data_IF_878652760138
#
_entry.id   IF_878652760138
#
_cell.length_a   1.000
_cell.length_b   1.000
_cell.length_c   1.000
_cell.angle_alpha   90.00
_cell.angle_beta   90.00
_cell.angle_gamma   90.00
#
_symmetry.space_group_name_H-M   'P 1'
#
loop_
_entity.id
_entity.type
_entity.pdbx_description
1 polymer ?
#
# COMPACT_ATOMS: atom_id res chain seq x y z
N UNK A 1 0.14 -12.74 12.63
CA UNK A 1 -0.34 -12.94 12.82
C UNK A 1 -1.70 -14.32 12.28
N UNK A 2 -1.66 -15.26 13.01
CA UNK A 2 -2.66 -16.47 12.39
C UNK A 2 -3.93 -16.47 13.39
N UNK A 3 -4.80 -16.44 12.59
CA UNK A 3 -6.18 -15.86 13.41
C UNK A 3 -7.30 -17.22 12.78
N UNK A 4 -8.37 -17.29 13.21
CA UNK A 4 -8.80 -18.81 14.02
C UNK A 4 -8.53 -19.53 14.41
N UNK A 5 -7.09 -19.57 15.50
CA UNK A 5 -6.83 -20.67 16.53
C UNK A 5 -8.01 -20.98 17.29
N UNK A 6 -8.71 -21.55 16.78
CA UNK A 6 -9.86 -22.10 17.65
C UNK A 6 -10.44 -23.43 17.33
N UNK A 7 -11.34 -24.83 18.28
CA UNK A 7 -11.84 -25.57 18.08
C UNK A 7 -10.98 -26.79 17.03
N UNK A 8 -11.71 -27.13 16.18
CA UNK A 8 -10.59 -28.22 15.60
C UNK A 8 -9.26 -27.58 15.00
N UNK A 9 -9.08 -26.11 14.89
CA UNK A 9 -8.07 -25.94 13.94
C UNK A 9 -7.08 -25.66 14.64
N UNK A 10 -6.81 -25.27 15.94
CA UNK A 10 -5.68 -25.23 16.74
C UNK A 10 -4.61 -25.91 16.65
N UNK A 11 -4.70 -27.01 16.64
CA UNK A 11 -3.45 -27.80 16.01
C UNK A 11 -2.79 -27.31 14.63
N UNK A 12 -3.67 -26.60 13.62
CA UNK A 12 -2.76 -26.39 12.10
C UNK A 12 -2.77 -25.17 12.46
N UNK A 13 -3.04 -24.00 13.88
CA UNK A 13 -2.76 -22.99 13.70
C UNK A 13 -1.66 -22.77 14.41
N UNK A 14 -1.03 -23.32 15.11
CA UNK A 14 0.22 -23.72 15.95
C UNK A 14 1.26 -24.39 15.08
N UNK A 15 0.81 -25.11 14.10
CA UNK A 15 2.19 -25.83 12.94
C UNK A 15 2.26 -24.65 12.52
N UNK A 16 1.68 -23.79 11.18
CA UNK A 16 1.71 -22.69 11.19
C UNK A 16 2.48 -22.33 11.49
N UNK A 17 2.32 -21.61 12.82
CA UNK A 17 3.36 -20.30 13.51
C UNK A 17 4.84 -20.87 13.93
N UNK A 18 4.69 -22.10 14.24
CA UNK A 18 6.19 -23.04 14.15
C UNK A 18 6.69 -22.70 12.90
N UNK A 19 5.82 -22.96 11.71
CA UNK A 19 6.65 -23.05 10.37
C UNK A 19 7.42 -21.55 10.07
N UNK A 20 6.26 -20.81 10.31
CA UNK A 20 6.52 -19.15 10.21
C UNK A 20 7.76 -18.65 10.83
N UNK A 21 7.49 -19.23 11.57
CA UNK A 21 8.45 -18.53 13.17
C UNK A 21 10.09 -19.16 12.56
N UNK A 22 10.18 -20.09 12.02
CA UNK A 22 11.43 -21.05 11.30
C UNK A 22 11.44 -20.13 10.15
N UNK A 23 10.82 -19.68 9.43
CA UNK A 23 10.46 -19.16 8.14
C UNK A 23 11.59 -17.90 8.07
N UNK A 24 11.16 -17.02 9.83
CA UNK A 24 11.65 -16.04 10.19
C UNK A 24 13.23 -15.90 10.17
N UNK A 25 13.81 -17.05 10.41
CA UNK A 25 14.88 -16.89 10.62
C UNK A 25 15.95 -16.48 9.73
N UNK A 26 15.22 -17.07 8.58
CA UNK A 26 16.21 -16.79 6.96
C UNK A 26 16.09 -15.55 6.73
N UNK A 27 15.45 -14.60 7.42
CA UNK A 27 15.64 -13.35 6.96
C UNK A 27 16.67 -12.65 7.62
N UNK A 28 16.86 -11.39 7.10
CA UNK A 28 17.82 -10.34 7.45
C UNK A 28 17.18 -9.76 8.69
N UNK A 29 17.78 -9.26 9.45
CA UNK A 29 17.20 -8.32 10.63
C UNK A 29 16.21 -6.99 9.59
N UNK A 30 15.06 -6.83 10.53
CA UNK A 30 14.11 -5.83 9.71
C UNK A 30 14.85 -4.56 10.22
N UNK A 31 14.88 -3.65 9.47
CA UNK A 31 15.32 -1.68 9.35
C UNK A 31 14.69 -1.48 10.38
N UNK A 32 13.64 -1.42 11.22
CA UNK A 32 13.24 -0.90 12.63
C UNK A 32 14.02 -1.47 13.78
N UNK A 33 14.93 -2.52 13.55
CA UNK A 33 15.67 -2.97 15.24
C UNK A 33 14.50 -3.93 15.46
N UNK A 34 13.31 -4.31 15.15
CA UNK A 34 12.50 -5.50 16.09
C UNK A 34 12.35 -6.07 15.33
N UNK A 35 12.32 -7.63 15.49
CA UNK A 35 11.88 -8.83 15.58
C UNK A 35 10.86 -9.05 15.31
N UNK A 36 10.34 -9.87 14.00
CA UNK A 36 8.99 -9.53 14.10
C UNK A 36 8.22 -11.23 14.43
N UNK A 37 7.66 -10.85 15.61
CA UNK A 37 6.81 -12.63 15.81
C UNK A 37 5.71 -13.08 15.70
N UNK A 38 5.36 -14.17 15.11
CA UNK A 38 4.22 -14.96 14.57
C UNK A 38 3.64 -15.09 16.12
N UNK A 39 1.92 -14.81 15.78
CA UNK A 39 1.33 -15.06 16.89
C UNK A 39 -0.04 -15.61 16.60
N UNK A 40 -1.03 -16.37 17.58
CA UNK A 40 -2.16 -17.01 17.03
C UNK A 40 -3.30 -16.10 17.57
N UNK A 41 -4.50 -16.19 17.02
CA UNK A 41 -5.52 -15.76 17.70
C UNK A 41 -6.78 -16.09 17.39
N UNK A 42 -8.03 -16.30 17.90
CA UNK A 42 -9.06 -16.05 17.38
C UNK A 42 -9.89 -15.22 18.00
N UNK A 43 -10.36 -14.36 16.46
CA UNK A 43 -11.83 -13.32 16.65
C UNK A 43 -12.80 -14.06 17.44
N UNK A 44 -13.40 -14.76 16.68
CA UNK A 44 -14.68 -15.77 17.54
C UNK A 44 -14.58 -16.33 18.78
N UNK A 45 -13.68 -16.75 19.24
CA UNK A 45 -13.58 -16.63 21.00
C UNK A 45 -12.86 -15.69 21.56
N UNK A 46 -12.17 -14.57 20.85
CA UNK A 46 -11.50 -13.12 21.79
C UNK A 46 -10.41 -13.76 22.17
N UNK A 47 -9.69 -14.62 21.85
CA UNK A 47 -8.39 -15.37 22.72
C UNK A 47 -7.26 -14.87 21.67
N UNK A 48 -6.04 -14.41 22.69
CA UNK A 48 -4.95 -13.94 22.08
C UNK A 48 -4.64 -12.41 21.70
N UNK A 49 -5.83 -11.81 21.40
CA UNK A 49 -6.38 -10.37 21.06
C UNK A 49 -5.15 -9.63 21.46
N UNK A 50 -5.20 -9.29 23.33
CA UNK A 50 -5.11 -8.98 23.69
C UNK A 50 -3.50 -8.77 23.61
N UNK A 51 -2.53 -10.17 23.81
CA UNK A 51 -1.30 -10.17 23.52
C UNK A 51 -0.41 -9.48 21.94
N UNK A 52 -1.80 -9.34 20.86
CA UNK A 52 -1.12 -9.29 19.99
C UNK A 52 -0.77 -7.31 20.29
N UNK A 53 -2.16 -7.03 20.86
CA UNK A 53 -2.18 -5.40 21.14
C UNK A 53 -0.80 -4.76 21.66
N UNK A 54 -0.47 -5.76 22.50
CA UNK A 54 0.73 -5.35 23.60
C UNK A 54 1.52 -5.43 23.06
N UNK A 55 1.98 -6.74 21.75
CA UNK A 55 3.06 -6.52 20.88
C UNK A 55 3.30 -5.46 19.86
N UNK A 56 1.87 -4.90 19.23
CA UNK A 56 1.59 -3.90 18.34
C UNK A 56 2.23 -2.59 19.52
N UNK A 57 1.87 -2.39 20.67
CA UNK A 57 2.09 -1.36 21.29
C UNK A 57 3.93 -1.62 21.53
N UNK A 58 4.48 -2.21 22.24
CA UNK A 58 5.97 -2.51 22.02
C UNK A 58 7.01 -2.15 20.94
N UNK A 59 6.34 -2.18 19.45
CA UNK A 59 6.76 -2.14 18.55
C UNK A 59 7.00 -0.63 18.07
N UNK A 60 5.26 -0.45 18.41
CA UNK A 60 5.56 1.34 18.58
C UNK A 60 6.36 2.19 19.22
N UNK A 61 6.52 1.50 20.28
CA UNK A 61 7.10 2.19 21.28
C UNK A 61 9.02 2.05 21.17
N UNK A 62 9.04 0.64 20.74
CA UNK A 62 10.58 0.68 19.77
C UNK A 62 11.19 1.78 18.90
N UNK A 63 10.72 1.23 18.18
CA UNK A 63 10.40 1.82 16.44
C UNK A 63 10.12 3.84 17.16
N UNK A 64 9.80 4.40 18.19
CA UNK A 64 9.48 5.61 18.43
C UNK A 64 11.22 5.93 19.20
N UNK A 65 11.63 4.87 19.86
CA UNK A 65 12.66 5.59 20.58
C UNK A 65 13.78 5.17 19.81
N UNK A 66 13.69 4.21 18.71
CA UNK A 66 15.21 4.38 17.66
C UNK A 66 15.15 5.16 16.44
N UNK A 67 14.01 6.13 16.99
CA UNK A 67 13.95 6.99 15.40
C UNK A 67 13.07 6.66 14.45
N UNK A 68 12.99 4.90 13.75
CA UNK A 68 12.27 4.52 12.68
C UNK A 68 11.35 4.82 12.33
N UNK A 69 9.97 4.95 13.59
CA UNK A 69 8.86 5.82 13.45
C UNK A 69 8.72 6.97 12.44
N UNK A 70 9.46 8.40 13.37
CA UNK A 70 9.30 8.99 12.50
C UNK A 70 9.88 9.51 10.92
N UNK A 71 11.23 8.68 10.81
CA UNK A 71 11.54 8.24 9.22
C UNK A 71 10.62 7.54 8.65
N UNK A 72 9.80 6.25 9.17
CA UNK A 72 9.15 6.12 8.30
C UNK A 72 7.60 6.89 7.69
N UNK A 73 7.23 7.83 9.11
CA UNK A 73 6.37 8.81 8.67
C UNK A 73 6.46 9.90 7.97
N UNK A 74 7.97 10.40 7.52
CA UNK A 74 8.17 11.43 7.26
C UNK A 74 8.19 10.85 5.67
N UNK A 75 8.64 9.52 5.37
CA UNK A 75 8.35 8.88 3.69
C UNK A 75 7.15 8.70 3.56
N UNK A 76 6.05 8.22 3.78
CA UNK A 76 4.67 8.01 3.76
C UNK A 76 3.75 9.41 3.32
N UNK A 77 4.03 10.31 4.23
CA UNK A 77 4.11 11.73 4.22
C UNK A 77 4.63 12.13 2.72
N UNK A 78 6.05 11.82 2.58
CA UNK A 78 6.40 12.11 1.03
C UNK A 78 5.40 11.42 -0.22
N UNK A 79 5.44 10.31 0.30
CA UNK A 79 5.13 9.61 -0.73
C UNK A 79 3.58 9.60 -0.91
N UNK A 80 2.54 10.21 0.33
CA UNK A 80 1.06 10.74 0.49
C UNK A 80 1.00 12.17 -0.83
N UNK A 81 2.31 12.85 -0.28
CA UNK A 81 2.36 13.90 -1.15
C UNK A 81 2.09 13.82 -2.73
N UNK A 82 3.37 13.36 -3.33
CA UNK A 82 2.91 12.89 -4.81
C UNK A 82 2.05 11.77 -5.36
N UNK A 83 1.57 11.27 -4.33
CA UNK A 83 -0.15 10.43 -5.29
C UNK A 83 -1.24 11.63 -4.83
N UNK A 84 -1.03 12.34 -4.07
CA UNK A 84 -2.14 13.34 -4.53
C UNK A 84 -2.18 14.05 -5.42
N UNK A 85 -0.69 15.19 -5.62
CA UNK A 85 -0.67 15.54 -6.99
C UNK A 85 -1.08 14.77 -8.16
N UNK A 86 0.06 13.54 -7.97
CA UNK A 86 -0.79 12.65 -9.48
C UNK A 86 -2.03 12.87 -9.70
N UNK A 87 -2.97 12.26 -8.35
CA UNK A 87 -4.52 12.12 -8.65
C UNK A 87 -4.97 13.17 -9.03
N UNK A 88 -4.80 14.30 -8.52
CA UNK A 88 -5.37 15.77 -8.51
C UNK A 88 -5.20 16.27 -10.22
N UNK A 89 -3.89 16.17 -10.59
CA UNK A 89 -3.32 16.37 -12.02
C UNK A 89 -4.26 15.55 -13.21
N UNK A 90 -4.10 14.17 -12.92
CA UNK A 90 -4.76 13.13 -13.38
C UNK A 90 -6.61 13.61 -13.29
N UNK A 91 -7.39 13.51 -12.53
CA UNK A 91 -8.51 14.47 -12.40
C UNK A 91 -8.44 15.15 -13.10
N UNK A 92 -8.10 15.98 -12.69
CA UNK A 92 -8.24 17.56 -13.80
C UNK A 92 -7.92 17.11 -14.84
N UNK A 93 -7.27 16.74 -15.81
CA UNK A 93 -7.06 16.38 -17.06
C UNK A 93 -8.19 15.73 -17.24
N UNK A 94 -8.54 14.80 -16.74
CA UNK A 94 -9.67 13.72 -17.56
C UNK A 94 -11.10 14.59 -17.38
N UNK A 95 -10.96 15.29 -16.70
CA UNK A 95 -12.09 16.09 -16.66
C UNK A 95 -12.46 17.29 -17.60
N UNK A 96 -11.28 17.63 -17.59
CA UNK A 96 -11.15 18.82 -18.32
C UNK A 96 -11.19 18.69 -20.17
N UNK A 97 -10.68 17.55 -20.43
CA UNK A 97 -10.26 16.98 -21.80
C UNK A 97 -11.18 15.58 -22.74
N UNK A 98 -12.39 15.90 -21.75
CA UNK A 98 -13.01 14.53 -21.60
C UNK A 98 -13.67 14.66 -23.12
N UNK A 99 -14.51 15.43 -23.61
CA UNK A 99 -14.84 15.40 -24.76
C UNK A 99 -13.70 15.27 -26.08
N UNK A 100 -12.78 15.78 -25.78
CA UNK A 100 -11.48 15.53 -26.98
C UNK A 100 -11.14 14.20 -26.18
N UNK A 101 -10.74 13.91 -25.64
CA UNK A 101 -10.51 12.52 -25.37
C UNK A 101 -11.17 11.58 -26.28
N UNK A 102 -12.73 11.56 -26.37
CA UNK A 102 -13.86 10.80 -26.92
C UNK A 102 -13.18 10.99 -28.54
N UNK A 103 -13.15 12.30 -29.07
CA UNK A 103 -12.33 12.03 -30.49
C UNK A 103 -11.57 11.43 -30.71
N UNK A 104 -10.46 11.85 -29.64
CA UNK A 104 -8.76 10.96 -30.17
C UNK A 104 -9.09 9.62 -29.86
N UNK A 105 -9.67 9.01 -29.49
CA UNK A 105 -9.68 7.39 -28.75
C UNK A 105 -10.45 6.96 -30.45
N UNK A 106 -12.04 7.53 -30.75
CA UNK A 106 -12.81 7.51 -32.15
C UNK A 106 -10.96 7.62 -33.47
N UNK A 107 -10.43 8.69 -33.48
CA UNK A 107 -9.28 8.00 -34.74
C UNK A 107 -8.49 7.61 -34.25
N UNK A 108 -7.96 6.98 -33.47
CA UNK A 108 -6.64 6.28 -32.82
C UNK A 108 -7.58 4.95 -33.21
N UNK A 109 -8.75 4.55 -33.08
CA UNK A 109 -9.03 2.97 -33.21
C UNK A 109 -8.88 3.17 -34.32
N UNK A 110 -9.43 4.35 -35.45
CA UNK A 110 -9.66 4.20 -36.82
C UNK A 110 -8.16 4.20 -37.31
N UNK A 111 -7.14 3.74 -36.78
CA UNK A 111 -5.97 4.15 -37.33
C UNK A 111 -5.60 5.77 -38.52
N UNK A 112 -5.77 6.91 -37.73
CA UNK A 112 -6.30 7.65 -38.97
C UNK A 112 -5.07 8.78 -37.99
N UNK A 113 -4.46 8.02 -37.12
CA UNK A 113 -3.78 9.44 -36.44
C UNK A 113 -3.07 8.42 -35.20
N UNK A 114 -1.30 8.69 -34.81
CA UNK A 114 -0.54 7.92 -33.91
C UNK A 114 -1.31 8.49 -32.60
N UNK A 115 -0.90 7.04 -31.88
CA UNK A 115 -1.89 7.72 -29.93
C UNK A 115 -0.59 8.64 -29.79
N UNK A 116 0.84 8.25 -29.90
CA UNK A 116 1.65 9.18 -29.36
C UNK A 116 1.14 11.18 -29.56
N UNK A 117 0.89 10.96 -31.41
CA UNK A 117 0.98 12.47 -31.52
C UNK A 117 -0.72 13.00 -31.08
N UNK A 118 -1.64 11.85 -30.70
CA UNK A 118 -2.51 12.75 -30.15
C UNK A 118 -2.29 12.76 -28.63
N UNK A 119 -1.87 12.04 -27.60
CA UNK A 119 -1.27 12.34 -26.61
C UNK A 119 -0.99 13.38 -26.35
N UNK A 120 0.21 13.18 -27.22
CA UNK A 120 0.85 15.11 -26.88
C UNK A 120 0.14 16.34 -27.01
N UNK A 121 -0.89 16.39 -28.46
CA UNK A 121 -1.77 17.17 -28.72
C UNK A 121 -3.03 17.38 -27.33
N UNK A 122 -3.49 16.54 -27.00
CA UNK A 122 -4.19 17.08 -25.85
C UNK A 122 -3.49 17.50 -24.96
N UNK A 123 -1.80 17.07 -24.29
CA UNK A 123 -1.91 17.44 -23.12
C UNK A 123 -1.00 19.30 -23.75
N UNK A 124 -0.70 19.64 -24.90
CA UNK A 124 -0.06 21.04 -25.26
C UNK A 124 -1.52 22.07 -24.87
N UNK A 125 -2.93 21.15 -25.82
CA UNK A 125 -3.88 21.59 -25.44
C UNK A 125 -4.65 22.13 -23.72
N UNK A 126 -4.12 21.17 -22.96
CA UNK A 126 -4.53 20.88 -21.94
C UNK A 126 -3.71 21.90 -20.88
N UNK A 127 -2.17 22.07 -21.34
CA UNK A 127 -1.01 23.51 -20.88
C UNK A 127 -1.56 24.66 -21.42
N UNK A 128 -2.26 24.56 -22.29
CA UNK A 128 -2.26 26.05 -23.40
C UNK A 128 -3.16 26.71 -22.41
N UNK A 129 -4.60 25.92 -22.18
CA UNK A 129 -5.85 26.51 -21.48
C UNK A 129 -5.48 26.71 -20.08
N UNK A 130 -4.94 26.24 -19.21
CA UNK A 130 -4.94 26.40 -17.73
C UNK A 130 -3.55 27.44 -17.61
N UNK A 131 -2.92 28.08 -18.33
CA UNK A 131 -2.23 29.57 -18.37
C UNK A 131 -3.02 31.01 -18.40
#
# INVERSE_FOLDING_TARGET
IINKADGNNIQRAELAKAQLQTALHFFPPHESGVMPKVMTCSAYERTGIDAIWENILHYCSETQQNGYFDVRRAEQSKYWMYETIDEQLRNHFYQSQKENLKIAEKQVMSNQVSSFAVAFELLDNYFNTNK
#
